data_IF_432071033306
#
_entry.id   IF_432071033306
#
_cell.length_a   1.000
_cell.length_b   1.000
_cell.length_c   1.000
_cell.angle_alpha   90.00
_cell.angle_beta   90.00
_cell.angle_gamma   90.00
#
_symmetry.space_group_name_H-M   'P 1'
#
loop_
_entity.id
_entity.type
_entity.pdbx_description
1 polymer ?
#
# COMPACT_ATOMS: atom_id res chain seq x y z
N UNK A 1 -10.39 16.03 -5.22
CA UNK A 1 -9.08 16.99 -4.93
C UNK A 1 -8.76 17.90 -5.84
N UNK A 2 -8.47 17.67 -7.36
CA UNK A 2 -8.05 18.19 -8.49
C UNK A 2 -9.51 18.98 -9.01
N UNK A 3 -10.52 18.18 -9.61
CA UNK A 3 -11.53 19.01 -9.63
C UNK A 3 -11.86 20.10 -8.85
N UNK A 4 -12.58 19.64 -7.99
CA UNK A 4 -12.80 20.62 -6.83
C UNK A 4 -11.61 21.68 -6.70
N UNK A 5 -10.15 21.97 -6.89
CA UNK A 5 -9.56 22.81 -7.13
C UNK A 5 -9.67 23.77 -8.63
N UNK A 6 -9.70 22.90 -9.45
CA UNK A 6 -9.85 23.48 -10.74
C UNK A 6 -11.11 24.53 -11.26
N UNK A 7 -12.39 23.86 -10.64
CA UNK A 7 -13.74 24.63 -10.96
C UNK A 7 -13.91 25.15 -9.87
N UNK A 8 -13.05 25.45 -8.90
CA UNK A 8 -13.10 26.71 -7.45
C UNK A 8 -14.01 27.67 -8.11
N UNK A 9 -12.36 28.92 -8.73
CA UNK A 9 -13.11 29.96 -9.22
C UNK A 9 -13.85 30.24 -9.90
N UNK A 10 -14.21 29.18 -11.50
CA UNK A 10 -14.84 29.29 -12.27
C UNK A 10 -16.35 28.79 -12.01
N UNK A 11 -16.72 28.31 -10.95
CA UNK A 11 -18.21 27.37 -11.18
C UNK A 11 -18.82 27.04 -9.44
N UNK A 12 -17.31 26.61 -8.39
CA UNK A 12 -18.04 26.64 -7.50
C UNK A 12 -18.40 27.47 -6.46
N UNK A 13 -17.31 28.51 -6.51
CA UNK A 13 -17.31 29.80 -5.33
C UNK A 13 -18.72 30.17 -6.16
N UNK A 14 -18.77 31.18 -7.14
CA UNK A 14 -19.57 31.28 -7.91
C UNK A 14 -20.78 31.16 -7.32
N UNK A 15 -21.17 29.43 -7.40
CA UNK A 15 -22.43 29.06 -7.28
C UNK A 15 -22.55 29.37 -5.93
N UNK A 16 -21.92 29.15 -4.85
CA UNK A 16 -21.97 29.08 -3.52
C UNK A 16 -22.48 30.63 -2.92
N UNK A 17 -21.69 31.74 -3.81
CA UNK A 17 -22.39 32.73 -3.64
C UNK A 17 -23.52 33.66 -4.07
N UNK A 18 -24.17 33.00 -5.47
CA UNK A 18 -25.24 33.08 -5.95
C UNK A 18 -26.74 32.19 -4.74
N UNK A 19 -25.96 31.42 -3.42
CA UNK A 19 -26.67 31.25 -2.67
C UNK A 19 -26.68 31.47 -1.65
N UNK A 20 -25.57 32.47 -1.47
CA UNK A 20 -25.47 33.22 -0.21
C UNK A 20 -24.84 32.66 1.18
N UNK A 21 -24.48 30.78 0.54
CA UNK A 21 -23.96 29.98 1.45
C UNK A 21 -22.42 30.57 2.00
N UNK A 22 -21.67 31.19 0.94
CA UNK A 22 -20.32 31.38 1.44
C UNK A 22 -19.61 31.56 2.95
N UNK A 23 -20.50 32.65 3.64
CA UNK A 23 -20.76 33.06 5.26
C UNK A 23 -20.59 31.88 6.45
N UNK A 24 -21.72 30.93 5.76
CA UNK A 24 -22.06 29.63 6.34
C UNK A 24 -20.77 28.95 6.25
N UNK A 25 -20.46 28.22 5.06
CA UNK A 25 -19.58 27.69 4.83
C UNK A 25 -17.89 28.07 5.46
N UNK A 26 -17.87 29.32 5.33
CA UNK A 26 -16.32 30.34 5.87
C UNK A 26 -16.28 29.87 7.64
N UNK A 27 -17.47 30.10 8.41
CA UNK A 27 -17.74 29.65 10.01
C UNK A 27 -17.49 28.09 9.65
N UNK A 28 -17.86 26.86 9.44
CA UNK A 28 -17.60 25.69 9.18
C UNK A 28 -16.57 25.61 9.32
N UNK A 29 -15.67 25.87 7.94
CA UNK A 29 -13.99 25.57 7.39
C UNK A 29 -12.98 26.17 8.57
N UNK A 30 -13.55 27.63 9.17
CA UNK A 30 -12.64 28.23 10.34
C UNK A 30 -13.48 27.47 11.46
N UNK A 31 -14.30 27.25 12.06
CA UNK A 31 -14.50 26.18 12.96
C UNK A 31 -14.03 24.93 13.13
N UNK A 32 -13.80 23.85 11.79
CA UNK A 32 -13.16 22.94 11.76
C UNK A 32 -11.77 23.05 11.74
N UNK A 33 -11.15 24.01 11.03
CA UNK A 33 -9.77 23.89 11.08
C UNK A 33 -8.78 24.52 12.63
N UNK A 34 -9.90 25.66 13.04
CA UNK A 34 -9.21 26.56 14.86
C UNK A 34 -8.93 25.25 15.46
N UNK A 35 -8.62 24.31 15.84
CA UNK A 35 -8.13 23.60 16.68
C UNK A 35 -6.59 23.00 16.43
N UNK A 36 -6.69 23.19 14.86
CA UNK A 36 -5.27 23.24 14.26
C UNK A 36 -4.24 23.79 13.93
N UNK A 37 -4.54 25.53 14.08
CA UNK A 37 -3.71 26.67 13.89
C UNK A 37 -2.65 26.59 14.93
N UNK A 38 -1.60 27.08 14.57
CA UNK A 38 -1.62 27.67 13.47
C UNK A 38 -1.14 26.81 12.25
N UNK A 39 -0.81 25.32 12.07
CA UNK A 39 -0.63 24.35 11.26
C UNK A 39 -1.91 24.13 10.14
N UNK A 40 -3.05 24.18 10.48
CA UNK A 40 -4.04 23.83 9.47
C UNK A 40 -5.05 25.18 9.76
N UNK A 41 -5.14 26.12 8.74
CA UNK A 41 -5.70 27.69 8.20
C UNK A 41 -6.87 27.04 6.77
N UNK A 42 -8.15 26.87 6.99
CA UNK A 42 -9.21 27.26 6.28
C UNK A 42 -9.81 28.46 5.91
N UNK A 43 -8.99 29.19 5.18
CA UNK A 43 -10.07 30.27 4.63
C UNK A 43 -10.82 30.04 3.37
N UNK A 44 -11.93 31.02 3.29
CA UNK A 44 -12.45 31.10 2.24
C UNK A 44 -12.22 31.97 1.01
N UNK A 45 -11.74 31.95 0.10
CA UNK A 45 -11.13 32.83 -0.85
C UNK A 45 -12.12 32.41 -2.07
N UNK A 46 -11.87 33.66 -3.38
CA UNK A 46 -12.80 33.36 -4.24
C UNK A 46 -11.76 32.66 -5.30
N UNK A 47 -10.35 33.28 -5.11
CA UNK A 47 -9.61 32.63 -6.36
C UNK A 47 -9.03 31.36 -5.72
N UNK A 48 -8.48 31.13 -4.18
CA UNK A 48 -7.98 29.95 -3.85
C UNK A 48 -9.20 28.93 -2.70
N UNK A 49 -8.90 27.47 -3.28
CA UNK A 49 -9.54 26.99 -2.62
C UNK A 49 -8.81 26.58 -1.47
N UNK A 50 -9.55 26.43 0.04
CA UNK A 50 -9.44 26.50 1.29
C UNK A 50 -8.27 25.40 1.60
N UNK A 51 -8.75 24.17 1.03
CA UNK A 51 -7.83 22.76 1.76
C UNK A 51 -6.94 22.80 1.13
N UNK A 52 -5.60 22.75 1.42
CA UNK A 52 -4.46 21.87 0.78
C UNK A 52 -4.62 20.77 -0.12
N UNK A 53 -3.75 20.63 -0.81
CA UNK A 53 -3.37 19.00 -1.71
C UNK A 53 -3.62 17.64 -0.84
N UNK A 54 -2.28 18.50 -0.13
CA UNK A 54 -1.64 17.53 1.22
C UNK A 54 -3.00 17.06 2.26
N UNK A 55 -3.06 17.96 2.36
CA UNK A 55 -4.36 17.90 3.72
C UNK A 55 -5.75 17.18 3.18
N UNK A 56 -6.24 17.49 1.77
CA UNK A 56 -7.14 16.34 0.87
C UNK A 56 -6.84 15.24 1.25
N UNK A 57 -5.92 15.02 0.45
CA UNK A 57 -4.53 13.45 0.62
C UNK A 57 -5.29 12.93 1.80
N UNK A 58 -4.37 13.58 3.30
CA UNK A 58 -4.29 13.06 4.25
C UNK A 58 -5.94 12.46 4.73
N UNK A 59 -7.02 13.08 4.56
CA UNK A 59 -8.33 13.11 5.03
C UNK A 59 -8.97 11.78 4.10
N UNK A 60 -8.38 12.10 3.06
CA UNK A 60 -9.22 10.69 2.03
C UNK A 60 -8.16 9.65 2.61
N UNK A 61 -7.15 9.56 2.93
CA UNK A 61 -6.47 8.32 3.43
C UNK A 61 -7.56 7.87 4.91
N UNK A 62 -7.50 9.08 5.74
CA UNK A 62 -8.40 8.49 7.10
C UNK A 62 -9.35 7.91 6.65
N UNK A 63 -10.28 8.54 6.10
CA UNK A 63 -11.72 8.01 5.63
C UNK A 63 -11.96 6.68 5.13
N UNK A 64 -11.03 6.32 4.09
CA UNK A 64 -10.75 5.34 3.60
C UNK A 64 -10.65 4.18 4.40
N UNK A 65 -9.34 4.59 5.42
CA UNK A 65 -8.72 3.51 6.69
C UNK A 65 -10.36 3.40 7.50
N UNK A 66 -10.88 4.07 7.73
CA UNK A 66 -12.36 3.92 8.72
C UNK A 66 -12.93 3.34 8.00
N UNK A 67 -13.29 3.37 7.13
CA UNK A 67 -14.84 3.27 5.91
C UNK A 67 -14.31 1.68 6.23
N UNK A 68 -12.78 0.96 5.88
CA UNK A 68 -12.44 -0.57 5.57
C UNK A 68 -13.01 -0.53 7.07
N UNK A 69 -12.66 -0.41 8.08
CA UNK A 69 -12.60 -0.82 9.35
C UNK A 69 -14.28 -0.82 9.74
N UNK A 70 -14.80 0.16 9.56
CA UNK A 70 -16.77 0.14 9.76
C UNK A 70 -17.05 -1.09 9.16
N UNK A 71 -16.63 -0.97 8.04
CA UNK A 71 -17.45 -1.91 6.78
C UNK A 71 -17.29 -3.93 7.27
N UNK A 72 -15.57 -3.73 7.52
CA UNK A 72 -15.41 -5.16 8.13
C UNK A 72 -15.84 -5.14 9.31
N UNK A 73 -15.84 -4.49 10.04
CA UNK A 73 -16.72 -4.60 11.80
C UNK A 73 -18.35 -5.10 11.81
N UNK A 74 -18.77 -4.45 10.73
CA UNK A 74 -20.21 -4.75 10.34
C UNK A 74 -20.70 -5.54 9.61
N UNK A 75 -19.62 -6.20 8.80
CA UNK A 75 -19.79 -7.66 7.61
C UNK A 75 -19.10 -8.84 8.68
N UNK A 76 -18.00 -8.60 8.97
CA UNK A 76 -17.05 -10.02 9.72
C UNK A 76 -18.02 -10.54 11.06
N UNK A 77 -19.02 -10.96 11.04
CA UNK A 77 -19.76 -11.60 11.94
C UNK A 77 -18.83 -12.74 12.85
N UNK A 78 -18.56 -13.44 11.85
CA UNK A 78 -17.56 -14.78 12.41
C UNK A 78 -15.81 -14.81 12.48
N UNK A 79 -14.89 -15.53 13.62
CA UNK A 79 -13.72 -15.38 12.92
C UNK A 79 -13.66 -16.70 12.23
N UNK A 80 -12.92 -16.32 11.10
CA UNK A 80 -12.20 -17.51 10.66
C UNK A 80 -10.99 -17.99 10.46
N UNK A 81 -11.12 -18.99 10.75
CA UNK A 81 -9.78 -19.99 11.14
C UNK A 81 -8.46 -19.79 10.34
N UNK A 82 -7.43 -18.51 10.97
CA UNK A 82 -6.52 -18.23 9.62
C UNK A 82 -5.73 -19.30 9.84
N UNK A 83 -5.66 -20.25 10.67
CA UNK A 83 -4.59 -21.19 10.82
C UNK A 83 -4.89 -22.43 9.69
N UNK A 84 -6.21 -22.29 9.49
CA UNK A 84 -5.85 -23.06 8.14
C UNK A 84 -6.23 -22.70 6.97
N UNK A 85 -6.73 -21.47 6.59
CA UNK A 85 -6.35 -20.74 5.02
C UNK A 85 -4.84 -20.82 4.59
N UNK A 86 -3.71 -20.39 6.06
CA UNK A 86 -2.98 -20.53 5.61
C UNK A 86 -2.16 -21.58 5.90
N UNK A 87 -2.53 -23.01 5.77
CA UNK A 87 -1.83 -24.07 6.08
C UNK A 87 -0.88 -24.14 7.82
N UNK A 88 -1.52 -23.40 8.57
CA UNK A 88 -0.36 -23.42 9.80
C UNK A 88 -0.83 -24.68 10.81
N UNK A 89 0.33 -24.77 11.66
CA UNK A 89 0.49 -25.68 12.98
C UNK A 89 0.03 -27.23 12.00
N UNK A 90 -1.41 -27.69 12.48
CA UNK A 90 -1.92 -29.10 12.29
C UNK A 90 -2.19 -29.15 10.86
N UNK A 91 -2.43 -27.96 10.13
CA UNK A 91 -2.87 -27.80 8.47
C UNK A 91 -2.21 -27.90 7.61
N UNK A 92 -0.86 -27.96 8.10
CA UNK A 92 0.13 -27.43 7.15
C UNK A 92 0.24 -29.55 6.07
N UNK A 93 0.33 -29.00 4.28
CA UNK A 93 0.67 -29.55 3.88
C UNK A 93 1.97 -30.41 3.48
N UNK A 94 1.41 -31.55 2.96
CA UNK A 94 3.07 -32.21 3.10
C UNK A 94 3.99 -32.39 2.43
N UNK A 95 5.56 -31.84 2.86
CA UNK A 95 6.69 -31.00 2.12
C UNK A 95 7.24 -29.90 2.69
N UNK A 96 6.59 -28.93 3.07
CA UNK A 96 6.08 -27.79 3.80
C UNK A 96 7.08 -27.74 4.74
N UNK A 97 8.32 -27.04 4.60
CA UNK A 97 9.28 -27.36 5.83
C UNK A 97 9.18 -25.79 6.02
N UNK A 98 8.30 -25.12 6.59
CA UNK A 98 8.33 -23.63 7.24
C UNK A 98 9.41 -23.21 8.28
N UNK A 99 10.79 -23.38 8.24
CA UNK A 99 11.90 -23.09 9.44
C UNK A 99 11.53 -21.98 9.76
N UNK A 100 10.93 -21.62 10.53
CA UNK A 100 10.78 -20.60 11.83
C UNK A 100 12.19 -20.19 12.19
N UNK A 101 12.97 -19.93 11.40
CA UNK A 101 14.18 -19.23 12.06
C UNK A 101 13.27 -18.11 13.29
N UNK A 102 14.41 -18.54 14.31
CA UNK A 102 14.48 -17.51 15.76
C UNK A 102 14.86 -16.06 15.51
N UNK A 103 13.94 -15.28 16.13
CA UNK A 103 14.72 -14.10 16.12
C UNK A 103 15.66 -13.94 16.99
N UNK A 104 17.34 -13.69 15.94
CA UNK A 104 18.52 -13.42 17.27
C UNK A 104 18.46 -11.89 16.83
N UNK A 105 19.41 -11.23 17.67
CA UNK A 105 19.99 -9.99 17.68
C UNK A 105 20.70 -9.64 16.31
N UNK A 106 21.37 -10.93 16.12
CA UNK A 106 22.03 -10.67 14.62
C UNK A 106 21.22 -10.54 13.38
N UNK A 107 20.43 -11.02 13.59
CA UNK A 107 19.29 -11.16 12.40
C UNK A 107 18.11 -10.40 12.52
N UNK A 108 17.84 -9.65 13.52
CA UNK A 108 16.80 -8.59 13.68
C UNK A 108 16.90 -7.45 12.53
N UNK A 109 17.95 -7.04 12.48
CA UNK A 109 18.38 -6.20 11.36
C UNK A 109 18.02 -6.53 9.76
N UNK A 110 18.53 -8.02 9.71
CA UNK A 110 18.41 -8.88 8.31
C UNK A 110 16.50 -9.52 8.47
N UNK A 111 15.45 -9.37 9.50
CA UNK A 111 14.17 -9.77 9.30
C UNK A 111 13.87 -8.41 9.29
N UNK A 112 13.98 -7.32 9.71
CA UNK A 112 13.16 -5.54 9.76
C UNK A 112 13.09 -5.67 8.01
N UNK A 113 14.42 -6.01 7.25
CA UNK A 113 14.04 -5.75 6.18
C UNK A 113 13.62 -6.63 5.60
N UNK A 114 13.03 -7.59 6.04
CA UNK A 114 12.75 -8.72 5.49
C UNK A 114 12.77 -9.99 4.49
N UNK A 115 14.22 -10.06 4.75
CA UNK A 115 15.13 -10.86 3.90
C UNK A 115 14.57 -12.84 4.34
N UNK A 116 14.02 -12.81 4.10
CA UNK A 116 13.60 -14.25 3.81
C UNK A 116 14.93 -15.65 3.63
N UNK A 117 14.93 -16.63 4.11
CA UNK A 117 15.66 -17.40 3.04
C UNK A 117 15.11 -17.85 1.98
N UNK A 118 13.88 -17.48 1.61
CA UNK A 118 12.89 -17.79 0.28
C UNK A 118 13.74 -17.07 -0.32
N UNK A 119 14.29 -15.96 -0.13
CA UNK A 119 14.52 -15.14 -1.41
C UNK A 119 16.15 -15.85 -2.17
N UNK A 120 15.50 -15.52 -3.28
CA UNK A 120 16.48 -15.76 -4.32
C UNK A 120 17.91 -14.74 -4.19
N UNK A 121 19.14 -15.58 -4.89
CA UNK A 121 20.45 -14.41 -4.73
C UNK A 121 20.05 -12.96 -5.18
N UNK A 122 19.01 -12.97 -6.19
CA UNK A 122 19.10 -12.07 -7.37
C UNK A 122 18.08 -11.06 -6.25
N UNK A 123 16.49 -11.59 -5.61
CA UNK A 123 15.77 -10.75 -4.97
C UNK A 123 16.50 -10.10 -3.50
N UNK A 124 17.60 -10.83 -3.04
CA UNK A 124 18.06 -10.05 -1.73
C UNK A 124 19.29 -9.00 -2.65
N UNK A 125 19.70 -8.68 -3.40
CA UNK A 125 20.26 -7.91 -4.54
C UNK A 125 19.40 -6.44 -4.58
N UNK A 126 17.90 -6.98 -5.01
CA UNK A 126 17.09 -5.85 -5.02
C UNK A 126 16.97 -5.74 -4.31
N UNK A 127 16.00 -6.59 -3.01
CA UNK A 127 15.74 -5.67 -1.63
C UNK A 127 16.85 -4.63 -0.87
N UNK A 128 17.80 -5.31 -1.05
CA UNK A 128 19.21 -4.44 -0.56
C UNK A 128 19.32 -3.12 -1.31
N UNK A 129 18.86 -3.03 -2.67
CA UNK A 129 19.28 -2.06 -3.48
C UNK A 129 18.25 -0.95 -3.50
N UNK A 130 17.25 -1.49 -3.20
CA UNK A 130 15.54 -0.36 -3.05
C UNK A 130 16.11 -0.21 -1.60
N UNK A 131 16.56 -0.70 -0.74
CA UNK A 131 16.71 -0.02 0.80
C UNK A 131 17.51 0.91 0.61
N UNK A 132 18.85 1.02 -0.15
CA UNK A 132 20.07 1.52 0.10
C UNK A 132 18.94 2.43 -0.54
N UNK A 133 18.41 2.68 -1.83
CA UNK A 133 18.14 3.80 -2.40
C UNK A 133 17.19 4.96 -1.73
N UNK A 134 15.93 3.71 -1.14
CA UNK A 134 14.98 4.84 -0.39
C UNK A 134 15.46 5.49 1.30
N UNK A 135 16.25 4.47 1.61
CA UNK A 135 16.81 5.05 3.19
C UNK A 135 18.61 5.89 2.99
N UNK A 136 19.59 5.14 2.29
CA UNK A 136 20.51 6.08 1.95
C UNK A 136 20.48 6.87 1.34
N UNK A 137 19.84 7.14 -0.14
CA UNK A 137 19.76 8.17 -0.84
C UNK A 137 18.45 9.16 -0.65
N UNK A 138 17.22 8.54 -0.38
CA UNK A 138 16.16 9.60 -0.07
C UNK A 138 15.99 9.94 0.88
N UNK A 139 15.96 9.20 1.77
CA UNK A 139 15.98 9.70 3.24
C UNK A 139 17.03 10.83 3.98
N UNK A 140 18.06 9.74 4.44
CA UNK A 140 19.37 10.22 4.64
C UNK A 140 20.61 11.18 3.72
N UNK A 141 20.22 11.07 2.21
CA UNK A 141 20.98 11.96 1.94
C UNK A 141 20.13 13.17 1.61
N UNK A 142 18.89 13.15 0.41
CA UNK A 142 17.94 14.11 -0.09
C UNK A 142 17.30 14.74 0.90
N UNK A 143 16.87 13.64 2.22
CA UNK A 143 15.68 14.72 2.76
C UNK A 143 16.76 14.79 4.31
N UNK A 144 17.15 14.26 4.65
CA UNK A 144 17.88 15.02 6.35
C UNK A 144 19.07 15.49 6.00
N UNK A 145 19.87 15.45 4.88
CA UNK A 145 21.49 16.05 4.49
C UNK A 145 21.24 17.65 4.14
N UNK A 146 20.28 17.32 3.15
CA UNK A 146 19.88 19.42 2.96
C UNK A 146 19.18 19.96 3.63
N UNK A 147 18.05 19.30 4.73
CA UNK A 147 17.34 19.88 5.48
C UNK A 147 17.97 20.20 6.71
N UNK A 148 18.88 19.44 7.19
CA UNK A 148 20.01 20.24 8.13
C UNK A 148 20.76 21.03 7.70
N UNK A 149 21.49 20.69 6.30
CA UNK A 149 22.36 21.97 5.49
C UNK A 149 21.70 23.32 5.72
N UNK A 150 20.31 23.18 5.27
CA UNK A 150 19.10 24.41 4.97
C UNK A 150 19.19 25.20 6.34
N UNK A 151 18.98 24.37 6.98
CA UNK A 151 19.13 25.00 8.46
C UNK A 151 20.42 25.73 9.21
N UNK A 152 21.48 25.23 8.80
CA UNK A 152 22.36 25.86 9.13
C UNK A 152 22.52 26.93 8.11
N UNK A 153 22.22 26.81 6.46
CA UNK A 153 22.66 28.04 5.96
C UNK A 153 21.72 27.77 4.64
N UNK A 154 20.75 28.59 4.69
CA UNK A 154 19.47 28.80 4.01
C UNK A 154 19.92 28.80 2.80
N UNK A 155 19.38 27.88 1.88
CA UNK A 155 19.80 27.70 0.31
C UNK A 155 19.20 28.78 -0.46
N UNK A 156 20.18 29.75 -1.83
CA UNK A 156 19.50 30.48 -2.26
C UNK A 156 18.38 29.86 -3.49
N UNK A 157 17.29 30.60 -4.15
CA UNK A 157 16.29 29.60 -5.05
C UNK A 157 17.25 28.85 -6.28
N UNK A 158 17.83 29.76 -6.54
CA UNK A 158 18.55 28.83 -7.71
C UNK A 158 18.96 27.15 -7.25
N UNK A 159 19.45 27.15 -5.94
CA UNK A 159 19.79 25.59 -5.37
C UNK A 159 18.83 24.95 -5.08
N UNK A 160 17.67 25.59 -4.63
CA UNK A 160 16.26 24.44 -4.95
C UNK A 160 15.86 23.84 -6.39
N UNK A 161 15.84 25.41 -7.29
CA UNK A 161 15.67 24.74 -8.72
C UNK A 161 16.52 23.62 -9.11
N UNK A 162 17.50 23.64 -9.17
CA UNK A 162 18.69 22.52 -9.59
C UNK A 162 18.30 21.40 -8.83
N UNK A 163 17.99 21.53 -7.22
CA UNK A 163 18.06 20.30 -6.57
C UNK A 163 16.70 19.42 -6.91
N UNK A 164 15.31 20.28 -7.28
CA UNK A 164 14.07 19.69 -7.59
C UNK A 164 14.84 18.90 -9.40
N UNK A 165 15.28 19.78 -9.95
CA UNK A 165 15.57 19.14 -11.40
C UNK A 165 15.83 17.82 -11.02
N UNK A 166 17.20 17.81 -10.37
CA UNK A 166 17.83 16.55 -10.26
C UNK A 166 17.44 15.45 -10.03
N UNK A 167 16.54 15.67 -8.25
CA UNK A 167 15.85 14.86 -8.00
C UNK A 167 14.70 13.98 -8.26
N UNK A 168 13.95 14.96 -8.94
CA UNK A 168 12.53 14.70 -9.41
C UNK A 168 12.29 14.25 -10.75
N UNK A 169 12.92 15.32 -11.54
CA UNK A 169 12.69 14.89 -12.98
C UNK A 169 14.09 14.22 -13.42
N UNK A 170 15.57 14.31 -13.31
CA UNK A 170 16.61 13.66 -13.62
C UNK A 170 16.74 12.13 -13.41
N UNK A 171 16.03 12.21 -11.91
CA UNK A 171 16.00 10.35 -11.43
C UNK A 171 14.80 9.97 -11.80
N UNK A 172 13.96 11.01 -11.78
CA UNK A 172 12.49 10.38 -12.55
C UNK A 172 12.56 9.54 -13.58
N UNK A 173 13.08 10.25 -15.00
CA UNK A 173 13.49 10.11 -15.99
C UNK A 173 14.01 8.19 -16.22
N UNK A 174 15.27 8.78 -15.12
CA UNK A 174 16.47 7.47 -15.23
C UNK A 174 15.92 6.52 -14.78
N UNK A 175 15.53 6.41 -13.83
CA UNK A 175 14.73 5.32 -12.86
C UNK A 175 13.46 5.08 -13.79
N UNK A 176 12.81 5.73 -14.28
CA UNK A 176 11.56 5.33 -15.20
C UNK A 176 12.12 4.49 -16.37
N UNK A 177 13.12 4.92 -16.92
CA UNK A 177 13.08 4.67 -18.73
C UNK A 177 14.09 3.01 -18.13
N UNK A 178 15.13 2.81 -17.11
CA UNK A 178 15.51 1.85 -16.42
C UNK A 178 14.80 1.02 -15.97
N UNK A 179 14.11 1.02 -14.91
CA UNK A 179 12.85 -0.01 -14.44
C UNK A 179 11.76 -0.58 -15.63
N UNK A 180 10.98 0.42 -16.44
CA UNK A 180 10.39 0.02 -18.04
C UNK A 180 10.85 -0.85 -18.67
N UNK A 181 12.74 -0.91 -19.30
CA UNK A 181 13.02 -1.69 -19.89
C UNK A 181 13.07 -2.98 -18.74
N UNK A 182 13.94 -3.11 -17.79
CA UNK A 182 13.79 -4.05 -17.16
C UNK A 182 12.62 -5.34 -17.03
N UNK A 183 11.66 -4.51 -16.11
CA UNK A 183 10.63 -5.03 -15.68
C UNK A 183 9.68 -5.39 -17.11
N UNK A 184 9.93 -4.85 -18.76
CA UNK A 184 9.33 -6.02 -20.00
C UNK A 184 10.21 -6.59 -19.81
N UNK A 185 11.66 -6.86 -19.81
CA UNK A 185 12.40 -8.10 -20.51
C UNK A 185 12.11 -9.18 -19.32
N UNK A 186 12.10 -8.77 -18.05
CA UNK A 186 12.01 -9.71 -16.84
C UNK A 186 10.81 -10.35 -16.49
N UNK A 187 9.58 -9.32 -16.54
CA UNK A 187 8.18 -9.80 -16.60
C UNK A 187 7.83 -10.64 -17.18
N UNK A 188 8.00 -10.29 -18.98
CA UNK A 188 7.83 -11.14 -19.98
C UNK A 188 8.97 -12.35 -19.91
N UNK A 189 9.92 -12.54 -19.47
CA UNK A 189 10.23 -13.72 -19.66
C UNK A 189 9.54 -14.41 -18.22
N UNK A 190 9.57 -13.62 -17.12
CA UNK A 190 9.08 -14.42 -16.13
C UNK A 190 7.17 -15.25 -16.41
N UNK A 191 6.68 -14.13 -16.94
CA UNK A 191 5.22 -14.44 -17.57
C UNK A 191 5.63 -16.11 -18.03
N UNK A 192 6.30 -16.00 -18.82
CA UNK A 192 6.35 -17.50 -20.06
C UNK A 192 7.28 -18.25 -19.66
N UNK A 193 7.91 -18.33 -18.38
CA UNK A 193 8.34 -19.15 -17.30
C UNK A 193 6.53 -19.81 -16.81
N UNK A 194 6.10 -19.04 -16.07
CA UNK A 194 4.92 -18.97 -15.58
C UNK A 194 3.77 -19.87 -16.67
N UNK A 195 3.78 -19.74 -17.44
CA UNK A 195 2.56 -20.34 -18.46
C UNK A 195 3.33 -22.04 -18.94
N UNK A 196 4.94 -21.92 -18.80
CA UNK A 196 5.50 -23.33 -18.96
C UNK A 196 5.35 -24.45 -18.01
N UNK A 197 5.25 -23.67 -16.63
CA UNK A 197 5.34 -24.56 -15.21
C UNK A 197 3.82 -24.48 -15.06
N UNK A 198 2.66 -23.87 -15.89
CA UNK A 198 1.88 -24.43 -15.81
C UNK A 198 0.60 -25.66 -16.69
N UNK A 199 1.66 -25.46 -17.78
CA UNK A 199 1.15 -26.47 -18.45
C UNK A 199 1.71 -28.10 -17.89
N UNK A 200 2.80 -27.88 -17.21
CA UNK A 200 3.20 -29.49 -16.60
C UNK A 200 2.68 -29.72 -15.01
N UNK A 201 1.72 -28.14 -14.70
CA UNK A 201 0.82 -28.88 -13.07
C UNK A 201 -0.57 -29.68 -13.60
N UNK A 202 0.04 -31.10 -12.66
CA UNK A 202 -1.85 -31.86 -12.76
C UNK A 202 -2.75 -30.81 -12.22
N UNK A 203 -3.70 -30.73 -12.91
CA UNK A 203 -5.32 -30.18 -12.25
C UNK A 203 -6.01 -30.71 -11.89
N UNK A 204 -5.92 -30.20 -10.63
CA UNK A 204 -7.20 -30.73 -9.44
C UNK A 204 -8.57 -29.91 -10.08
N UNK A 205 -9.59 -30.98 -9.76
CA UNK A 205 -10.95 -30.10 -10.03
C UNK A 205 -11.32 -29.35 -8.92
N UNK A 206 -10.98 -29.60 -7.42
CA UNK A 206 -11.41 -29.05 -6.33
C UNK A 206 -10.31 -27.78 -6.27
N UNK A 207 -9.16 -27.64 -6.83
CA UNK A 207 -8.48 -26.41 -6.89
C UNK A 207 -9.30 -25.31 -7.89
N UNK A 208 -10.61 -24.80 -7.80
CA UNK A 208 -11.21 -23.85 -8.32
C UNK A 208 -11.25 -22.67 -7.90
N UNK A 209 -10.95 -22.38 -6.74
CA UNK A 209 -11.09 -21.24 -5.43
C UNK A 209 -12.20 -21.14 -4.99
N UNK A 210 -13.07 -22.25 -4.94
CA UNK A 210 -14.42 -22.07 -4.22
C UNK A 210 -14.02 -22.35 -2.37
N UNK A 211 -14.70 -21.66 -2.05
CA UNK A 211 -14.64 -22.33 -0.29
C UNK A 211 -16.08 -22.61 0.13
N UNK A 212 -15.98 -23.83 0.52
CA UNK A 212 -17.12 -24.60 1.06
C UNK A 212 -17.03 -24.94 3.00
N UNK A 213 -18.28 -24.66 3.19
CA UNK A 213 -18.03 -24.69 4.72
C UNK A 213 -17.08 -23.78 5.23
N UNK A 214 -15.99 -23.24 4.83
CA UNK A 214 -15.25 -21.83 5.37
C UNK A 214 -13.76 -23.01 5.24
N UNK A 215 -13.71 -23.91 4.38
CA UNK A 215 -12.60 -24.56 3.87
C UNK A 215 -12.32 -24.18 2.53
N UNK A 216 -11.51 -24.07 1.53
CA UNK A 216 -11.24 -24.38 0.20
C UNK A 216 -11.51 -25.63 -0.05
N UNK A 217 -11.93 -25.67 -1.38
CA UNK A 217 -12.12 -27.18 -2.09
C UNK A 217 -11.65 -27.97 -1.99
N UNK A 218 -10.63 -28.25 -2.18
CA UNK A 218 -9.37 -28.85 -2.01
C UNK A 218 -8.75 -29.51 -0.95
N UNK A 219 -9.19 -28.27 -0.03
CA UNK A 219 -8.55 -28.69 1.20
C UNK A 219 -9.94 -29.54 2.38
N UNK A 220 -10.96 -29.55 1.76
CA UNK A 220 -11.81 -30.11 2.25
C UNK A 220 -12.02 -31.64 3.27
N UNK A 221 -11.25 -32.82 2.42
CA UNK A 221 -10.70 -33.72 2.28
C UNK A 221 -9.67 -34.02 3.30
N UNK A 222 -8.53 -32.93 3.51
CA UNK A 222 -7.57 -32.79 4.52
C UNK A 222 -8.27 -32.20 5.72
N UNK A 223 -8.92 -31.27 6.10
CA UNK A 223 -9.74 -31.01 6.94
C UNK A 223 -10.28 -31.67 7.92
N UNK A 224 -11.41 -32.23 7.05
CA UNK A 224 -12.37 -33.55 7.72
C UNK A 224 -11.62 -34.68 8.44
N UNK A 225 -10.52 -35.00 7.41
CA UNK A 225 -9.62 -35.89 8.55
C UNK A 225 -8.52 -35.53 9.90
N UNK A 226 -8.07 -34.09 9.68
CA UNK A 226 -7.55 -33.70 10.46
C UNK A 226 -8.32 -33.17 11.89
N UNK A 227 -9.67 -32.72 11.81
CA UNK A 227 -10.43 -32.17 12.56
C UNK A 227 -11.83 -33.49 13.33
N UNK A 228 -12.13 -34.45 12.23
CA UNK A 228 -12.64 -35.35 12.36
C UNK A 228 -14.55 -35.03 12.38
N UNK A 229 -14.36 -33.86 11.71
CA UNK A 229 -15.72 -33.19 11.43
C UNK A 229 -16.02 -34.06 9.65
N UNK A 230 -17.40 -33.95 9.68
CA UNK A 230 -17.90 -33.89 7.87
C UNK A 230 -18.37 -32.81 7.68
N UNK A 231 -18.19 -31.93 6.47
CA UNK A 231 -18.41 -30.91 6.09
C UNK A 231 -19.69 -31.42 4.86
N UNK A 232 -20.74 -31.42 5.38
CA UNK A 232 -22.20 -31.72 4.87
C UNK A 232 -22.02 -30.48 3.50
N UNK A 233 -21.75 -29.33 3.43
CA UNK A 233 -21.70 -28.41 2.58
C UNK A 233 -21.05 -29.09 1.06
N UNK A 234 -19.94 -29.81 1.31
CA UNK A 234 -19.24 -30.04 0.70
C UNK A 234 -19.63 -31.49 -0.15
N UNK A 235 -20.64 -32.06 0.22
CA UNK A 235 -21.10 -33.33 -0.54
C UNK A 235 -22.29 -33.90 -0.81
N UNK A 236 -23.10 -32.32 -0.90
CA UNK A 236 -24.58 -31.93 -0.80
C UNK A 236 -24.14 -31.98 -2.89
N UNK A 237 -23.04 -31.52 -3.11
CA UNK A 237 -22.67 -30.73 -4.95
C UNK A 237 -21.93 -31.95 -5.57
N UNK A 238 -21.92 -33.10 -4.66
CA UNK A 238 -21.71 -34.32 -5.53
C UNK A 238 -22.71 -35.29 -6.22
#
# INVERSE_FOLDING_TARGET
GIILQKTWETGIYPWLEAKEMVGDVAVWLQAASAPFEPYIHWEMSPTKFPINSQEMFFVAMILSMSLFIIVSLLTCKKPHNMDRMLHRGKYRREGEVLTREKITFRNAFRKLIGIDSQYTTGDKILACSVFVYTFGWAFLTAFLSVWIWNEISPWPKEWWEIYYFITIVVLGITIGTVSTVWFTIGGTRDLLRMFKALAVKETSMLDDGRVIGNVSADDVAMVEKIDHINIEEAHIEE
#
